data_IF_844497613952
#
_entry.id   IF_844497613952
#
_cell.length_a   1.000
_cell.length_b   1.000
_cell.length_c   1.000
_cell.angle_alpha   90.00
_cell.angle_beta   90.00
_cell.angle_gamma   90.00
#
_symmetry.space_group_name_H-M   'P 1'
#
loop_
_entity.id
_entity.type
_entity.pdbx_description
1 polymer ?
#
# COMPACT_ATOMS: atom_id res chain seq x y z
N UNK A 1 10.12 -5.86 -16.75
CA UNK A 1 8.93 -5.66 -16.53
C UNK A 1 8.30 -4.93 -17.58
N UNK A 2 7.01 -5.53 -18.23
CA UNK A 2 6.28 -4.66 -19.53
C UNK A 2 5.22 -4.48 -19.13
N UNK A 3 5.11 -2.86 -19.54
CA UNK A 3 3.82 -1.68 -18.94
C UNK A 3 3.13 -2.31 -19.99
N UNK A 4 2.04 -2.34 -19.66
CA UNK A 4 0.99 -2.45 -21.35
C UNK A 4 0.12 -1.76 -20.75
N UNK A 5 -0.75 -0.45 -21.71
CA UNK A 5 -2.01 0.06 -21.46
C UNK A 5 -3.00 -0.79 -22.91
N UNK A 6 -3.87 -0.91 -22.42
CA UNK A 6 -4.77 -1.37 -23.32
C UNK A 6 -5.32 -2.11 -24.82
N UNK A 7 -4.13 -3.19 -24.27
CA UNK A 7 -4.26 -4.80 -25.37
C UNK A 7 -4.58 -5.84 -24.86
N UNK A 8 -5.04 -6.74 -25.19
CA UNK A 8 -5.02 -8.09 -24.91
C UNK A 8 -3.65 -8.67 -24.80
N UNK A 9 -2.95 -8.87 -24.16
CA UNK A 9 -2.03 -9.82 -23.51
C UNK A 9 -1.96 -11.20 -24.75
N UNK A 10 -1.56 -11.04 -26.11
CA UNK A 10 -1.66 -12.50 -27.21
C UNK A 10 -0.12 -12.62 -26.71
N UNK A 11 0.17 -13.23 -25.67
CA UNK A 11 1.59 -13.27 -25.86
C UNK A 11 1.86 -14.66 -25.21
N UNK A 12 2.00 -15.79 -26.52
CA UNK A 12 2.36 -16.91 -25.79
C UNK A 12 4.01 -17.36 -25.19
N UNK A 13 4.29 -16.35 -24.02
CA UNK A 13 5.75 -16.64 -23.64
C UNK A 13 5.70 -17.79 -23.33
N UNK A 14 6.74 -18.68 -23.66
CA UNK A 14 8.05 -19.52 -22.65
C UNK A 14 7.35 -19.81 -20.75
N UNK A 15 7.08 -18.65 -20.00
CA UNK A 15 6.73 -18.74 -18.96
C UNK A 15 5.52 -19.45 -18.44
N UNK A 16 4.32 -20.03 -19.03
CA UNK A 16 2.79 -20.43 -18.51
C UNK A 16 2.22 -19.26 -18.31
N UNK A 17 2.63 -18.04 -18.73
CA UNK A 17 1.89 -17.04 -18.18
C UNK A 17 0.29 -17.03 -19.17
N UNK A 18 -1.14 -16.77 -18.64
CA UNK A 18 -2.13 -16.86 -19.44
C UNK A 18 -2.37 -15.90 -20.38
N UNK A 19 -3.40 -16.22 -20.51
CA UNK A 19 -3.59 -15.29 -21.82
C UNK A 19 -4.95 -14.38 -21.16
N UNK A 20 -5.45 -12.97 -21.18
CA UNK A 20 -6.04 -12.61 -20.52
C UNK A 20 -6.53 -10.47 -21.25
N UNK A 21 -7.56 -10.47 -20.95
CA UNK A 21 -7.38 -9.24 -21.41
C UNK A 21 -7.80 -8.05 -19.66
N UNK A 22 -7.30 -6.71 -19.83
CA UNK A 22 -7.38 -5.90 -18.69
C UNK A 22 -7.92 -4.80 -19.06
N UNK A 23 -8.84 -3.52 -18.88
CA UNK A 23 -8.89 -2.52 -19.35
C UNK A 23 -8.25 -1.48 -18.61
N UNK A 24 -7.12 -1.98 -16.77
CA UNK A 24 -6.38 -0.65 -16.66
C UNK A 24 -5.00 -1.26 -16.95
N UNK A 25 -3.99 -0.42 -16.27
CA UNK A 25 -2.27 -0.56 -16.11
C UNK A 25 -2.22 -2.05 -14.92
N UNK A 26 -1.58 -2.50 -16.28
CA UNK A 26 -0.82 -3.69 -15.05
C UNK A 26 0.35 -4.16 -15.26
N UNK A 27 1.37 -4.94 -14.69
CA UNK A 27 2.33 -5.41 -14.83
C UNK A 27 2.71 -6.93 -14.71
N UNK A 28 2.84 -8.00 -15.46
CA UNK A 28 3.27 -8.90 -15.47
C UNK A 28 4.80 -9.75 -14.84
N UNK A 29 5.41 -10.63 -14.32
CA UNK A 29 6.02 -10.97 -13.73
C UNK A 29 5.92 -12.58 -14.19
N UNK A 30 7.03 -13.49 -14.55
CA UNK A 30 7.30 -14.40 -14.62
C UNK A 30 8.48 -15.05 -13.79
N UNK A 31 7.95 -15.58 -12.87
CA UNK A 31 8.53 -16.06 -11.41
C UNK A 31 9.16 -17.62 -12.17
N UNK A 32 9.41 -17.90 -13.21
CA UNK A 32 10.00 -19.40 -13.98
C UNK A 32 9.48 -20.27 -13.26
N UNK A 33 9.36 -21.54 -13.57
CA UNK A 33 9.27 -22.85 -14.10
C UNK A 33 7.29 -22.71 -14.24
N UNK A 34 6.83 -22.19 -14.85
CA UNK A 34 5.28 -22.04 -15.16
C UNK A 34 4.74 -21.25 -14.21
N UNK A 35 5.33 -20.78 -13.27
CA UNK A 35 4.80 -19.65 -11.83
C UNK A 35 5.04 -18.48 -12.74
N UNK A 36 4.01 -17.56 -12.21
CA UNK A 36 3.51 -16.09 -12.95
C UNK A 36 3.03 -15.45 -11.74
N UNK A 37 3.18 -13.86 -12.27
CA UNK A 37 2.44 -12.98 -11.29
C UNK A 37 1.93 -11.98 -11.87
N UNK A 38 0.25 -11.34 -11.97
CA UNK A 38 0.29 -9.82 -12.45
C UNK A 38 -0.15 -9.05 -11.21
N UNK A 39 -0.05 -7.82 -11.64
CA UNK A 39 -0.15 -7.07 -10.14
C UNK A 39 -0.89 -5.81 -11.08
N UNK A 40 -2.00 -5.54 -10.97
CA UNK A 40 -2.97 -4.25 -10.94
C UNK A 40 -2.46 -2.88 -10.65
N UNK A 41 -2.67 -2.31 -11.09
CA UNK A 41 -1.56 -1.09 -10.98
C UNK A 41 -3.22 -0.08 -10.60
N UNK A 42 -3.68 0.31 -11.72
CA UNK A 42 -5.47 1.02 -11.82
C UNK A 42 -6.16 0.10 -11.68
N UNK A 43 -7.32 0.44 -11.25
CA UNK A 43 -8.95 -0.36 -11.55
C UNK A 43 -9.26 -0.57 -12.90
N UNK A 44 -9.65 -1.99 -13.16
CA UNK A 44 -10.02 -1.67 -14.28
C UNK A 44 -10.82 -3.36 -13.89
N UNK A 45 -11.57 -4.37 -15.48
CA UNK A 45 -12.29 -5.36 -15.66
C UNK A 45 -11.29 -6.24 -16.24
N UNK A 46 -10.76 -7.25 -15.50
CA UNK A 46 -9.82 -8.94 -15.92
C UNK A 46 -10.89 -9.98 -16.39
N UNK A 47 -10.40 -10.40 -17.66
CA UNK A 47 -11.11 -10.89 -18.54
C UNK A 47 -10.31 -12.39 -18.56
N UNK A 48 -10.34 -13.49 -17.89
CA UNK A 48 -9.04 -14.78 -18.85
C UNK A 48 -9.75 -15.23 -19.74
N UNK A 49 -8.90 -15.38 -20.48
CA UNK A 49 -9.22 -16.30 -21.82
C UNK A 49 -8.76 -17.99 -22.10
N UNK A 50 -8.73 -17.88 -20.72
CA UNK A 50 -8.97 -19.47 -20.22
C UNK A 50 -9.37 -19.97 -18.53
N UNK A 51 -9.99 -20.96 -18.74
CA UNK A 51 -10.41 -21.13 -17.08
C UNK A 51 -9.00 -21.64 -16.15
N UNK A 52 -8.97 -20.61 -15.17
CA UNK A 52 -7.47 -20.80 -13.82
C UNK A 52 -8.07 -20.63 -13.05
N UNK A 53 -7.14 -21.49 -11.92
CA UNK A 53 -7.16 -21.23 -10.59
C UNK A 53 -6.21 -20.63 -10.23
N UNK A 54 -6.36 -19.37 -9.13
CA UNK A 54 -5.17 -18.19 -9.06
C UNK A 54 -5.28 -18.38 -7.27
N UNK A 55 -4.52 -17.28 -6.96
CA UNK A 55 -4.46 -16.59 -5.46
C UNK A 55 -4.51 -15.59 -6.22
N UNK A 56 -5.40 -14.41 -5.12
CA UNK A 56 -5.12 -12.96 -4.92
C UNK A 56 -4.67 -12.44 -3.78
N UNK A 57 -3.60 -11.40 -3.69
CA UNK A 57 -3.29 -10.29 -2.68
C UNK A 57 -3.92 -9.04 -3.15
N UNK A 58 -4.58 -8.78 -1.97
CA UNK A 58 -5.23 -7.48 -2.04
C UNK A 58 -4.34 -6.27 -0.73
N UNK A 59 -4.70 -5.06 -1.32
CA UNK A 59 -3.58 -4.04 -0.65
C UNK A 59 -4.55 -3.00 -0.28
N UNK A 60 -5.12 -2.38 0.73
CA UNK A 60 -5.89 -1.29 0.53
C UNK A 60 -5.19 -0.02 0.39
N UNK A 61 -5.56 1.12 -0.01
CA UNK A 61 -5.09 2.25 0.02
C UNK A 61 -4.48 3.05 1.65
N UNK A 62 -3.28 3.94 1.72
CA UNK A 62 -2.51 4.19 3.01
C UNK A 62 -3.35 5.56 3.37
N UNK A 63 -3.09 5.88 4.56
CA UNK A 63 -3.88 7.44 5.17
C UNK A 63 -2.87 7.90 4.79
N UNK A 64 -3.68 9.72 4.85
CA UNK A 64 -2.22 10.60 4.59
C UNK A 64 -2.04 11.07 5.93
N UNK A 65 -0.46 11.37 6.20
CA UNK A 65 -0.21 11.84 7.32
C UNK A 65 -1.00 13.20 8.07
N UNK A 66 -0.43 13.68 9.26
CA UNK A 66 -1.24 14.39 9.82
C UNK A 66 -0.39 15.53 10.59
N UNK A 67 -1.04 16.53 10.80
CA UNK A 67 -0.10 17.56 11.35
C UNK A 67 -0.96 18.64 12.30
N UNK A 68 -0.50 18.81 13.35
CA UNK A 68 -1.12 19.73 14.46
C UNK A 68 -0.09 20.52 14.89
N UNK A 69 -0.31 21.27 15.35
CA UNK A 69 0.45 22.65 15.90
C UNK A 69 1.76 21.40 16.49
N UNK A 70 1.70 21.19 17.53
CA UNK A 70 2.94 20.36 18.20
C UNK A 70 2.97 18.99 18.12
N UNK A 71 2.36 18.23 17.02
CA UNK A 71 2.56 17.05 17.15
C UNK A 71 2.35 16.58 15.22
N UNK A 72 3.13 15.41 15.30
CA UNK A 72 2.82 14.91 13.52
C UNK A 72 2.68 13.58 13.35
N UNK A 73 1.97 12.71 12.90
CA UNK A 73 1.59 11.72 12.59
C UNK A 73 1.58 11.07 11.04
N UNK A 74 2.56 9.98 11.31
CA UNK A 74 2.50 9.45 10.07
C UNK A 74 1.01 8.76 9.66
N UNK A 75 0.74 8.64 8.26
CA UNK A 75 -0.24 8.11 8.34
C UNK A 75 -0.27 6.27 7.97
N UNK A 76 -1.36 5.56 8.48
CA UNK A 76 -1.34 4.27 8.74
C UNK A 76 -1.35 3.37 7.27
N UNK A 77 -0.59 2.21 6.91
CA UNK A 77 -0.42 1.75 5.64
C UNK A 77 -1.96 0.74 5.74
N UNK A 78 -2.67 0.71 4.60
CA UNK A 78 -3.94 0.12 4.21
C UNK A 78 -3.77 -1.84 4.55
N UNK A 79 -4.65 -1.92 4.38
CA UNK A 79 -5.25 -3.25 5.35
C UNK A 79 -4.82 -4.15 4.32
N UNK A 80 -4.35 -5.68 4.38
CA UNK A 80 -4.29 -6.17 3.24
C UNK A 80 -4.95 -7.56 3.62
N UNK A 81 -5.25 -8.42 2.47
CA UNK A 81 -6.05 -9.44 2.51
C UNK A 81 -5.55 -10.85 1.44
N UNK A 82 -5.20 -11.94 1.73
CA UNK A 82 -4.88 -12.98 0.56
C UNK A 82 -6.14 -14.08 0.89
N UNK A 83 -6.49 -14.57 -0.53
CA UNK A 83 -7.51 -15.29 -1.16
C UNK A 83 -6.76 -16.29 -1.47
N UNK A 84 -7.26 -17.48 -1.26
CA UNK A 84 -6.82 -18.89 -2.22
C UNK A 84 -7.47 -19.59 -3.02
N UNK A 85 -7.25 -19.93 -3.98
CA UNK A 85 -7.54 -20.75 -4.57
C UNK A 85 -8.87 -20.49 -5.30
N UNK A 86 -8.83 -19.45 -5.72
CA UNK A 86 -9.94 -18.92 -6.90
C UNK A 86 -10.61 -19.55 -8.08
N UNK A 87 -11.39 -19.77 -8.09
CA UNK A 87 -11.33 -20.22 -9.80
C UNK A 87 -12.08 -19.81 -10.55
N UNK A 88 -11.41 -18.79 -11.68
CA UNK A 88 -11.57 -18.11 -12.66
C UNK A 88 -12.08 -18.83 -14.01
N UNK A 89 -13.53 -18.13 -14.42
CA UNK A 89 -13.87 -18.82 -15.74
C UNK A 89 -13.74 -18.29 -16.85
N UNK A 90 -13.48 -19.07 -17.91
CA UNK A 90 -13.48 -18.32 -19.02
C UNK A 90 -13.86 -17.44 -19.82
N UNK A 91 -13.97 -16.17 -20.03
CA UNK A 91 -14.56 -15.15 -20.44
C UNK A 91 -15.35 -14.21 -19.77
N UNK A 92 -14.99 -14.58 -18.52
CA UNK A 92 -16.06 -13.60 -17.73
C UNK A 92 -15.43 -12.53 -16.77
N UNK A 93 -15.85 -11.62 -16.57
CA UNK A 93 -15.58 -10.66 -16.66
C UNK A 93 -15.47 -10.27 -15.06
N UNK A 94 -14.13 -9.85 -14.36
CA UNK A 94 -13.91 -9.90 -12.86
C UNK A 94 -13.63 -8.55 -12.64
N UNK A 95 -14.21 -7.46 -11.90
CA UNK A 95 -13.93 -5.82 -11.50
C UNK A 95 -13.05 -6.22 -10.41
N UNK A 96 -11.92 -5.20 -10.96
CA UNK A 96 -10.72 -5.34 -10.23
C UNK A 96 -10.72 -3.70 -9.75
N UNK A 97 -10.91 -3.30 -8.06
CA UNK A 97 -10.39 -1.45 -7.46
C UNK A 97 -9.57 -1.79 -7.12
N UNK A 98 -8.93 -0.49 -7.09
CA UNK A 98 -7.46 -0.31 -6.59
C UNK A 98 -7.90 0.76 -5.82
N UNK A 99 -7.91 0.57 -4.30
CA UNK A 99 -8.16 1.80 -3.11
C UNK A 99 -6.89 2.67 -3.29
N UNK A 100 -7.65 4.30 -3.51
CA UNK A 100 -7.31 5.42 -3.58
C UNK A 100 -6.02 5.80 -2.49
N UNK A 101 -4.95 6.17 -2.41
CA UNK A 101 -4.19 6.58 -0.87
C UNK A 101 -5.12 7.84 -0.92
N UNK A 102 -4.93 8.26 0.83
CA UNK A 102 -5.71 9.22 1.76
C UNK A 102 -5.03 10.38 1.14
N UNK A 103 -5.70 11.73 1.59
CA UNK A 103 -5.42 13.04 1.29
C UNK A 103 -5.30 13.63 1.95
N UNK A 104 -5.14 15.24 1.42
CA UNK A 104 -5.13 16.52 3.06
C UNK A 104 -4.87 15.93 4.47
N UNK A 105 -4.83 16.37 5.40
CA UNK A 105 -4.97 16.26 6.85
C UNK A 105 -4.89 14.91 7.46
N UNK A 106 -4.69 13.72 7.46
CA UNK A 106 -5.00 12.62 8.26
C UNK A 106 -6.31 11.73 7.43
N UNK A 107 -6.22 12.01 5.86
CA UNK A 107 -7.29 11.63 5.02
C UNK A 107 -7.24 10.26 5.16
N UNK A 108 -8.15 9.15 4.68
CA UNK A 108 -8.37 7.79 5.15
C UNK A 108 -8.18 7.61 3.66
N UNK A 109 -7.80 6.65 3.28
CA UNK A 109 -7.32 5.57 2.64
C UNK A 109 -8.88 4.51 1.89
N UNK A 110 -8.67 4.48 0.60
CA UNK A 110 -10.10 3.69 -0.24
C UNK A 110 -9.87 2.04 0.00
N UNK A 111 -10.57 1.69 0.03
CA UNK A 111 -10.70 -0.25 0.08
C UNK A 111 -10.52 -0.92 -1.74
N UNK A 112 -9.08 -2.33 -1.64
CA UNK A 112 -8.90 -2.55 -3.58
C UNK A 112 -9.76 -3.44 -2.74
N UNK A 113 -10.37 -3.86 -3.73
CA UNK A 113 -11.54 -5.33 -4.55
C UNK A 113 -11.16 -6.19 -5.29
N UNK A 114 -11.44 -7.41 -5.63
CA UNK A 114 -11.55 -8.44 -6.66
C UNK A 114 -11.30 -9.42 -5.86
N UNK A 115 -11.66 -10.80 -6.91
CA UNK A 115 -11.76 -11.87 -7.19
C UNK A 115 -11.85 -12.29 -5.54
N UNK A 116 -13.23 -12.04 -5.20
CA UNK A 116 -14.04 -12.14 -4.22
C UNK A 116 -13.40 -11.90 -3.13
N UNK A 117 -12.36 -11.02 -3.26
CA UNK A 117 -11.68 -10.52 -1.97
C UNK A 117 -11.77 -8.78 -1.56
N UNK A 118 -11.28 -8.35 -0.56
CA UNK A 118 -11.91 -6.93 0.13
C UNK A 118 -10.65 -6.53 0.64
N UNK A 119 -9.48 -5.54 0.73
CA UNK A 119 -8.61 -5.01 1.44
C UNK A 119 -9.10 -3.35 1.80
N UNK A 120 -9.35 -3.06 3.17
CA UNK A 120 -10.23 -1.79 3.47
C UNK A 120 -8.99 -0.80 3.28
N UNK A 121 -9.07 -0.01 2.88
CA UNK A 121 -8.18 1.22 3.06
C UNK A 121 -7.56 1.89 4.69
N UNK A 122 -6.82 2.39 4.85
CA UNK A 122 -6.64 3.29 6.36
C UNK A 122 -7.03 3.61 6.90
N UNK A 123 -7.47 3.92 8.04
CA UNK A 123 -8.74 5.07 8.84
C UNK A 123 -7.43 6.42 8.64
N UNK A 124 -8.09 7.26 9.01
CA UNK A 124 -8.23 8.61 9.16
C UNK A 124 -7.18 8.44 10.22
N UNK A 125 -7.26 7.79 11.19
CA UNK A 125 -7.00 7.94 12.86
C UNK A 125 -5.64 7.46 12.80
N UNK A 126 -4.63 7.73 13.87
CA UNK A 126 -3.37 7.55 13.61
C UNK A 126 -3.45 5.83 14.33
N UNK A 127 -2.98 5.04 13.55
CA UNK A 127 -2.34 3.45 14.43
C UNK A 127 -3.45 2.43 14.04
N UNK A 128 -4.85 3.39 12.94
CA UNK A 128 -5.67 2.53 12.67
C UNK A 128 -5.24 1.94 10.92
N UNK A 129 -4.49 1.01 10.60
CA UNK A 129 -4.46 0.15 9.65
C UNK A 129 -3.93 -0.65 9.46
N UNK A 130 -3.13 -1.23 8.46
CA UNK A 130 -2.48 -2.42 8.04
C UNK A 130 -0.91 -2.17 9.06
N UNK A 131 -0.42 -1.30 8.82
CA UNK A 131 1.06 -0.53 9.83
C UNK A 131 0.83 0.22 10.27
N UNK A 132 1.46 0.39 11.69
CA UNK A 132 1.10 2.02 12.38
C UNK A 132 2.52 2.91 11.66
N UNK A 133 1.62 4.24 11.17
CA UNK A 133 2.41 5.70 11.17
C UNK A 133 3.08 5.59 12.27
N UNK A 134 4.49 6.25 12.35
CA UNK A 134 5.48 7.23 12.33
C UNK A 134 4.31 8.35 13.82
N UNK A 135 4.86 8.19 15.21
CA UNK A 135 4.53 9.53 16.15
C UNK A 135 4.98 10.07 16.19
N UNK A 136 5.45 11.86 16.56
CA UNK A 136 6.00 12.83 17.61
C UNK A 136 5.55 13.76 17.99
N UNK A 137 5.41 14.32 19.10
CA UNK A 137 4.79 15.31 19.86
C UNK A 137 6.21 15.71 20.52
N UNK A 138 6.09 17.53 20.88
CA UNK A 138 6.68 18.13 21.59
C UNK A 138 5.77 18.39 23.00
N UNK A 139 6.36 18.67 23.95
CA UNK A 139 5.75 18.88 25.08
C UNK A 139 6.41 18.99 26.41
N UNK A 140 7.73 19.94 25.96
CA UNK A 140 8.87 19.92 26.71
C UNK A 140 10.05 19.37 26.55
N UNK A 141 9.51 18.16 25.97
CA UNK A 141 11.19 17.09 25.14
C UNK A 141 10.19 16.63 23.75
N UNK A 142 11.13 15.74 23.11
CA UNK A 142 10.30 15.30 21.99
C UNK A 142 10.64 13.87 22.24
N UNK A 143 8.87 13.40 21.95
CA UNK A 143 8.83 11.99 21.83
C UNK A 143 8.55 11.64 20.86
N UNK A 144 9.26 10.52 20.15
CA UNK A 144 8.95 9.88 18.76
C UNK A 144 8.79 8.41 18.86
N UNK A 145 7.96 7.92 17.88
CA UNK A 145 8.10 6.59 17.85
C UNK A 145 8.00 6.64 16.12
N UNK A 146 9.09 5.16 15.83
CA UNK A 146 8.77 5.03 14.13
C UNK A 146 7.92 4.50 13.67
N UNK A 147 7.46 4.48 11.82
CA UNK A 147 6.73 3.82 11.46
C UNK A 147 7.21 2.59 11.61
N UNK A 148 6.22 1.90 11.59
CA UNK A 148 6.31 0.17 11.70
C UNK A 148 6.35 -0.53 9.89
N UNK A 149 7.19 -1.18 9.92
CA UNK A 149 7.52 -2.21 8.59
C UNK A 149 5.84 -3.01 8.21
N UNK A 150 5.79 -3.78 7.11
CA UNK A 150 4.51 -4.78 6.99
C UNK A 150 4.29 -5.92 8.36
N UNK A 151 5.21 -5.56 9.22
CA UNK A 151 4.77 -6.67 10.42
C UNK A 151 4.31 -6.18 11.65
N UNK A 152 4.15 -5.06 12.34
CA UNK A 152 3.71 -4.91 13.36
C UNK A 152 3.70 -3.34 13.82
N UNK A 153 3.05 -2.41 14.20
CA UNK A 153 2.62 -1.63 14.68
C UNK A 153 4.15 -0.76 15.53
N UNK A 154 4.88 0.06 15.21
CA UNK A 154 6.02 0.52 15.71
C UNK A 154 5.49 1.67 16.95
N UNK A 155 4.41 1.94 17.33
CA UNK A 155 3.80 3.01 17.93
C UNK A 155 2.91 2.07 19.43
N UNK A 156 3.29 2.64 20.36
CA UNK A 156 2.74 1.92 21.63
C UNK A 156 0.88 1.61 21.25
N UNK A 157 0.55 2.64 20.55
CA UNK A 157 -1.32 2.64 19.91
C UNK A 157 -1.42 2.29 18.32
N UNK A 158 -0.58 1.58 17.81
CA UNK A 158 -0.62 0.69 16.49
C UNK A 158 -0.90 -1.04 16.71
N UNK A 159 -1.62 -1.77 16.40
CA UNK A 159 -1.51 -2.59 16.36
C UNK A 159 -1.72 -3.03 14.24
N UNK A 160 -0.09 -3.58 14.22
CA UNK A 160 0.09 -3.83 12.65
C UNK A 160 -0.66 -5.09 12.29
N UNK A 161 -0.66 -5.65 10.93
CA UNK A 161 -1.11 -6.76 10.41
C UNK A 161 0.05 -8.28 10.55
N UNK A 162 1.07 -8.04 10.94
CA UNK A 162 2.08 -8.85 11.38
C UNK A 162 2.43 -9.25 9.47
N UNK A 163 2.58 -10.46 9.60
CA UNK A 163 2.80 -11.04 8.28
C UNK A 163 2.17 -11.19 6.95
N UNK A 164 0.86 -10.71 7.19
CA UNK A 164 -0.11 -10.71 6.10
C UNK A 164 0.26 -9.45 5.18
N UNK A 165 1.27 -8.02 5.86
CA UNK A 165 1.39 -7.49 4.93
C UNK A 165 2.86 -8.15 3.78
N UNK A 166 3.04 -9.04 3.58
CA UNK A 166 4.00 -9.86 2.36
C UNK A 166 3.12 -10.14 1.37
N UNK A 167 3.77 -10.15 0.55
CA UNK A 167 2.97 -10.83 -0.60
C UNK A 167 2.33 -12.43 -0.37
N UNK A 168 1.09 -12.28 -0.67
CA UNK A 168 0.44 -13.54 -0.02
C UNK A 168 0.90 -14.51 0.97
N UNK A 169 1.53 -13.45 1.77
CA UNK A 169 2.09 -13.93 3.52
C UNK A 169 3.32 -14.80 3.56
N UNK A 170 4.11 -14.70 2.60
CA UNK A 170 5.23 -15.15 2.12
C UNK A 170 6.47 -14.65 2.89
N UNK A 171 7.29 -15.20 3.58
CA UNK A 171 8.56 -14.76 4.46
C UNK A 171 9.54 -13.98 3.40
N UNK A 172 9.06 -14.38 2.48
CA UNK A 172 10.11 -13.81 0.99
C UNK A 172 9.56 -12.94 0.18
N UNK A 173 8.55 -12.76 0.35
CA UNK A 173 7.39 -11.98 -0.38
C UNK A 173 7.75 -10.62 -0.07
N UNK A 174 7.35 -9.60 -1.24
CA UNK A 174 7.36 -8.09 -1.03
C UNK A 174 6.47 -7.53 0.25
N UNK A 175 7.43 -6.26 0.66
CA UNK A 175 6.79 -5.64 1.77
C UNK A 175 5.48 -4.58 1.32
N UNK A 176 4.25 -4.55 2.01
CA UNK A 176 3.57 -4.02 1.24
C UNK A 176 2.93 -2.53 2.86
N UNK A 177 1.98 -1.85 2.33
CA UNK A 177 1.26 -1.19 3.73
C UNK A 177 2.24 -0.35 5.07
N UNK A 178 3.15 -0.36 4.39
CA UNK A 178 4.11 0.68 5.47
C UNK A 178 3.79 1.75 6.00
N UNK A 179 3.67 1.93 7.56
CA UNK A 179 3.24 3.09 7.83
C UNK A 179 4.27 4.03 7.94
N UNK A 180 3.70 5.29 7.59
CA UNK A 180 4.06 6.99 7.24
C UNK A 180 5.50 7.51 8.49
N UNK A 181 5.92 8.31 8.14
CA UNK A 181 7.30 8.96 8.79
C UNK A 181 6.47 10.12 9.78
N UNK A 182 6.94 10.58 10.65
CA UNK A 182 6.43 11.91 11.21
C UNK A 182 7.35 12.81 11.63
N UNK A 183 7.46 14.13 11.19
CA UNK A 183 8.49 15.38 11.59
C UNK A 183 7.87 16.42 12.00
N UNK A 184 8.61 16.69 12.86
CA UNK A 184 8.43 18.14 14.06
C UNK A 184 9.23 18.91 13.59
N UNK A 185 8.88 20.12 13.64
CA UNK A 185 9.84 21.54 13.23
C UNK A 185 10.23 22.23 14.42
N UNK A 186 11.05 21.96 15.00
CA UNK A 186 11.64 23.07 16.57
C UNK A 186 12.43 24.25 16.10
N UNK A 187 11.48 25.20 16.52
CA UNK A 187 11.54 26.51 16.44
C UNK A 187 12.63 27.48 15.45
N UNK A 188 12.43 26.96 14.11
CA UNK A 188 12.41 27.81 13.09
C UNK A 188 13.42 26.65 12.10
N UNK A 189 13.80 26.90 10.88
CA UNK A 189 14.08 25.99 9.59
C UNK A 189 15.59 25.26 10.33
N UNK A 190 16.05 24.96 11.33
CA UNK A 190 17.17 24.82 12.01
C UNK A 190 17.14 23.37 12.35
N UNK A 191 16.11 23.03 13.11
CA UNK A 191 15.66 21.46 13.85
C UNK A 191 14.25 20.69 13.54
N UNK A 192 14.81 19.83 12.22
CA UNK A 192 14.18 18.88 11.74
C UNK A 192 14.40 17.67 13.07
N UNK A 193 13.33 17.31 14.03
CA UNK A 193 13.49 15.86 14.11
C UNK A 193 12.31 14.95 13.09
N UNK A 194 13.19 13.81 12.85
CA UNK A 194 12.45 12.77 12.48
C UNK A 194 12.31 11.47 13.08
N UNK A 195 10.88 10.79 12.50
CA UNK A 195 10.72 9.56 12.92
C UNK A 195 10.36 8.84 11.50
N UNK A 196 11.26 7.71 11.12
CA UNK A 196 11.27 6.97 10.32
C UNK A 196 9.76 6.39 9.80
N UNK A 197 9.86 6.38 8.43
CA UNK A 197 8.45 5.30 8.13
C UNK A 197 8.90 3.80 7.97
N UNK A 198 8.08 3.18 7.94
CA UNK A 198 8.23 1.84 7.65
C UNK A 198 8.20 1.57 6.46
N UNK A 199 9.06 0.04 6.18
CA UNK A 199 9.10 -0.68 4.88
C UNK A 199 7.59 -0.78 4.28
N UNK A 200 8.15 -1.09 3.12
CA UNK A 200 6.40 -1.62 1.99
C UNK A 200 6.04 -0.18 2.03
N UNK A 201 6.63 0.98 1.57
CA UNK A 201 5.86 1.90 0.47
C UNK A 201 5.60 3.44 1.63
N UNK A 202 5.95 3.31 2.87
CA UNK A 202 5.20 4.23 3.65
C UNK A 202 6.37 5.58 2.52
N UNK A 203 5.59 6.87 3.19
CA UNK A 203 6.36 7.85 2.89
C UNK A 203 7.19 8.49 3.97
N UNK A 204 8.43 9.01 3.82
CA UNK A 204 9.27 9.77 4.26
C UNK A 204 9.01 11.51 4.18
N UNK A 205 10.17 11.80 4.58
CA UNK A 205 10.20 13.32 4.73
C UNK A 205 12.40 13.97 3.68
N UNK A 206 11.75 14.21 3.30
CA UNK A 206 12.59 15.01 2.33
C UNK A 206 13.10 16.55 2.43
N UNK A 207 14.04 16.88 2.90
CA UNK A 207 14.33 18.50 3.78
C UNK A 207 12.57 18.66 4.34
N UNK A 208 12.37 19.88 4.24
CA UNK A 208 10.88 20.08 5.10
C UNK A 208 9.53 19.90 4.49
N UNK A 209 9.84 18.99 3.69
CA UNK A 209 8.69 18.67 2.10
C UNK A 209 8.70 16.97 3.36
N UNK A 210 6.68 16.52 3.62
CA UNK A 210 6.43 15.28 3.87
C UNK A 210 6.04 14.83 2.24
N UNK A 211 6.73 13.24 2.75
CA UNK A 211 6.54 12.77 0.89
C UNK A 211 5.48 11.90 1.19
N UNK A 212 4.65 11.70 0.15
CA UNK A 212 3.62 10.69 -0.09
C UNK A 212 4.25 8.89 -0.11
N UNK A 213 3.10 8.28 0.71
CA UNK A 213 3.70 6.61 0.85
C UNK A 213 3.66 6.70 -0.96
N UNK A 214 4.56 5.20 -1.27
CA UNK A 214 4.49 5.05 -2.34
C UNK A 214 3.02 4.36 -3.40
N UNK A 215 3.14 4.67 -4.69
CA UNK A 215 2.16 4.29 -4.95
C UNK A 215 2.23 2.95 -5.36
N UNK A 216 0.90 2.27 -5.34
CA UNK A 216 0.74 0.66 -5.66
C UNK A 216 1.24 -0.35 -4.49
N UNK A 217 1.13 0.19 -3.24
CA UNK A 217 1.89 -0.16 -2.09
C UNK A 217 1.11 -0.30 -0.84
N UNK A 218 0.12 0.68 -0.40
CA UNK A 218 -1.02 1.08 0.28
C UNK A 218 0.14 1.45 1.10
N UNK A 219 1.22 2.50 1.16
CA UNK A 219 1.81 2.97 2.51
C UNK A 219 1.58 4.13 2.81
N UNK A 220 1.19 4.25 4.06
CA UNK A 220 0.84 5.41 4.38
C UNK A 220 1.49 7.19 4.45
N UNK A 221 1.17 7.86 4.20
CA UNK A 221 1.98 9.36 3.81
C UNK A 221 2.83 9.96 5.22
N UNK A 222 3.99 10.76 5.18
CA UNK A 222 4.70 11.24 6.31
C UNK A 222 3.43 12.70 6.69
N UNK A 223 3.82 12.49 7.95
CA UNK A 223 3.36 13.86 8.64
C UNK A 223 4.27 14.61 8.95
N UNK A 224 4.13 16.09 9.02
CA UNK A 224 4.30 16.90 8.98
C UNK A 224 4.07 18.23 10.58
N UNK A 225 4.64 18.60 11.60
CA UNK A 225 4.00 19.53 12.38
C UNK A 225 4.02 20.91 12.01
N UNK A 226 3.06 21.68 12.58
CA UNK A 226 2.96 23.03 11.81
C UNK A 226 1.64 23.39 11.82
N UNK A 227 1.27 24.97 11.71
CA UNK A 227 -0.05 25.43 10.90
C UNK A 227 -0.75 25.05 9.68
N UNK A 228 0.50 25.11 8.67
CA UNK A 228 0.45 25.36 7.36
C UNK A 228 1.26 24.05 6.73
N UNK A 229 1.51 23.19 7.52
CA UNK A 229 2.32 22.15 6.63
C UNK A 229 1.42 21.41 6.13
N UNK A 230 2.23 20.99 5.02
CA UNK A 230 1.78 19.73 3.58
C UNK A 230 2.23 18.87 4.46
N UNK A 231 0.58 17.56 4.34
CA UNK A 231 0.81 16.20 4.65
C UNK A 231 0.69 15.84 3.53
N UNK A 232 2.17 14.31 3.95
CA UNK A 232 2.31 13.59 2.40
C UNK A 232 0.73 12.70 2.23
N UNK A 233 0.54 12.52 1.60
CA UNK A 233 -0.77 11.63 0.97
C UNK A 233 -0.47 9.98 1.24
N UNK A 234 -1.61 9.26 1.17
CA UNK A 234 -1.18 7.83 1.19
C UNK A 234 -1.06 7.53 -0.15
N UNK A 235 -0.07 6.34 -0.22
CA UNK A 235 -0.14 5.30 -1.21
C UNK A 235 -1.50 4.87 -2.06
N UNK A 236 -1.44 4.98 -2.88
CA UNK A 236 -2.22 3.64 -3.59
C UNK A 236 -2.60 2.52 -3.19
N UNK A 237 -3.29 1.47 -2.89
CA UNK A 237 -3.46 0.25 -3.23
C UNK A 237 -3.19 -0.44 -4.38
N UNK A 238 -2.78 -1.75 -4.32
CA UNK A 238 -2.77 -2.92 -5.20
C UNK A 238 -3.61 -3.90 -5.48
N UNK A 239 -3.56 -5.05 -6.18
CA UNK A 239 -4.34 -6.32 -6.38
C UNK A 239 -2.91 -7.04 -7.48
N UNK A 240 -3.05 -8.40 -6.67
CA UNK A 240 -2.08 -9.44 -7.21
C UNK A 240 -3.08 -10.42 -7.42
N UNK A 241 -1.99 -10.96 -8.79
CA UNK A 241 -2.49 -12.24 -8.91
C UNK A 241 -1.65 -13.47 -9.02
N UNK A 242 -1.71 -14.78 -8.88
CA UNK A 242 -0.94 -15.93 -9.19
C UNK A 242 -1.36 -16.65 -9.77
N UNK A 243 -0.62 -17.99 -10.39
CA UNK A 243 -1.21 -19.12 -9.91
C UNK A 243 -1.89 -19.74 -8.85
N UNK A 244 -2.01 -20.79 -8.36
CA UNK A 244 -2.49 -20.81 -7.17
C UNK A 244 -1.70 -22.29 -6.83
N UNK A 245 -1.07 -21.60 -5.82
CA UNK A 245 0.11 -22.46 -5.41
C UNK A 245 0.66 -22.33 -3.77
#
# INVERSE_FOLDING_TARGET
MIFNTHYPYIGGGSGGMPQFEYTGTYATIDDGGGNWRIKFLTSGVFKPLKNMTIDAFLVGGGAAGKGETWSAYGGSGGFTTTVKEIALTKNTDYNVVIGAGGSGNGGAGGASSGFTGTAAGANATPGQGGSGGAYMKYSGSVTKNAGSDGANGGSSNSTGQGSTTREFGESTGDLYAGGGGAAYLSGGASGIVYAKAGAGGGGGISGLTALPGEPNTGGGGCGRSGTNATQGAGGSGIVIIRNAR
#
